data_IF_697665603140
#
_entry.id   IF_697665603140
#
_cell.length_a   1.000
_cell.length_b   1.000
_cell.length_c   1.000
_cell.angle_alpha   90.00
_cell.angle_beta   90.00
_cell.angle_gamma   90.00
#
_symmetry.space_group_name_H-M   'P 1'
#
loop_
_entity.id
_entity.type
_entity.pdbx_description
1 polymer ?
#
# COMPACT_ATOMS: atom_id res chain seq x y z
N UNK A 1 -35.16 7.34 37.56
CA UNK A 1 -33.50 6.64 38.55
C UNK A 1 -33.72 5.10 37.39
N UNK A 2 -34.22 4.41 37.00
CA UNK A 2 -33.53 3.58 36.77
C UNK A 2 -33.28 3.27 35.10
N UNK A 3 -33.47 4.31 34.74
CA UNK A 3 -32.99 4.96 33.14
C UNK A 3 -31.56 4.77 33.02
N UNK A 4 -30.91 5.86 33.99
CA UNK A 4 -29.27 6.00 34.28
C UNK A 4 -28.81 4.53 34.79
N UNK A 5 -29.38 4.15 35.65
CA UNK A 5 -28.69 2.49 35.89
C UNK A 5 -28.64 1.71 34.77
N UNK A 6 -29.58 1.80 33.72
CA UNK A 6 -29.43 0.98 32.55
C UNK A 6 -28.31 1.70 32.17
N UNK A 7 -28.10 3.19 31.67
CA UNK A 7 -26.95 3.29 30.66
C UNK A 7 -25.81 3.00 31.10
N UNK A 8 -25.64 3.37 32.47
CA UNK A 8 -24.44 3.21 33.31
C UNK A 8 -24.15 1.47 33.21
N UNK A 9 -25.00 0.99 33.30
CA UNK A 9 -24.28 -0.88 32.81
C UNK A 9 -24.55 -1.02 31.95
N UNK A 10 -24.64 -0.87 30.90
CA UNK A 10 -24.11 -1.13 29.43
C UNK A 10 -23.13 -0.32 28.71
N UNK A 11 -22.40 0.76 29.31
CA UNK A 11 -21.50 1.31 29.37
C UNK A 11 -20.04 1.02 29.71
N UNK A 12 -20.40 0.30 31.06
CA UNK A 12 -19.63 -0.56 32.20
C UNK A 12 -19.16 -1.78 31.50
N UNK A 13 -20.23 -2.45 30.49
CA UNK A 13 -19.82 -3.91 29.96
C UNK A 13 -19.25 -3.82 28.68
N UNK A 14 -19.05 -2.36 27.72
CA UNK A 14 -18.74 -2.84 26.64
C UNK A 14 -17.02 -1.80 27.32
N UNK A 15 -16.72 -1.37 28.31
CA UNK A 15 -15.22 -1.06 28.64
C UNK A 15 -14.44 -2.48 29.12
N UNK A 16 -15.33 -3.90 29.76
CA UNK A 16 -14.81 -4.75 30.27
C UNK A 16 -14.42 -5.97 29.33
N UNK A 17 -14.64 -5.57 28.18
CA UNK A 17 -14.36 -6.40 27.08
C UNK A 17 -12.64 -6.43 26.18
N UNK A 18 -11.70 -5.81 27.19
CA UNK A 18 -10.49 -5.30 26.36
C UNK A 18 -9.92 -6.47 27.61
N UNK A 19 -8.86 -7.09 26.51
CA UNK A 19 -7.35 -7.34 26.72
C UNK A 19 -7.44 -8.97 27.17
N UNK A 20 -7.69 -9.83 26.73
CA UNK A 20 -6.36 -11.09 26.97
C UNK A 20 -5.53 -11.24 25.72
N UNK A 21 -4.15 -11.00 25.67
CA UNK A 21 -3.36 -12.08 24.64
C UNK A 21 -2.11 -12.72 25.48
N UNK A 22 -2.07 -13.74 25.09
CA UNK A 22 -0.42 -13.97 25.23
C UNK A 22 -0.54 -15.89 24.55
N UNK A 23 0.63 -15.49 23.64
CA UNK A 23 1.40 -16.71 23.33
C UNK A 23 1.56 -18.15 22.72
N UNK A 24 2.11 -18.78 21.81
CA UNK A 24 1.63 -20.24 21.40
C UNK A 24 3.08 -20.82 22.07
N UNK A 25 3.31 -22.29 21.76
CA UNK A 25 3.86 -22.78 20.37
C UNK A 25 3.43 -24.31 20.29
N UNK A 26 2.63 -24.67 18.99
CA UNK A 26 2.43 -25.82 18.88
C UNK A 26 2.80 -25.88 17.51
N UNK A 27 4.15 -27.08 17.15
CA UNK A 27 4.23 -27.70 16.01
C UNK A 27 3.48 -29.35 16.06
N UNK A 28 2.86 -29.88 15.39
CA UNK A 28 2.88 -31.27 15.02
C UNK A 28 2.60 -31.77 13.94
N UNK A 29 3.60 -32.36 12.67
CA UNK A 29 3.14 -32.93 11.34
C UNK A 29 1.90 -33.99 11.80
N UNK A 30 1.45 -34.08 10.34
CA UNK A 30 1.02 -35.21 9.73
C UNK A 30 -0.06 -35.75 8.49
N UNK A 31 0.20 -36.17 7.80
CA UNK A 31 -0.20 -37.25 6.27
C UNK A 31 -2.12 -36.46 6.04
N UNK A 32 -1.28 -36.30 4.55
CA UNK A 32 -2.72 -35.93 3.92
C UNK A 32 -2.35 -36.30 2.00
N UNK A 33 -2.15 -37.78 1.80
CA UNK A 33 -2.40 -38.64 0.69
C UNK A 33 -1.90 -37.55 -0.89
N UNK A 34 -0.55 -38.10 -1.13
CA UNK A 34 0.16 -38.19 -2.91
C UNK A 34 -0.89 -37.85 -3.99
N UNK A 35 -0.22 -36.99 -4.62
CA UNK A 35 -0.21 -37.19 -6.42
C UNK A 35 0.97 -37.24 -6.92
N UNK A 36 1.74 -38.08 -7.30
CA UNK A 36 2.96 -38.37 -7.64
C UNK A 36 2.57 -38.18 -9.48
N UNK A 37 3.09 -37.24 -9.75
CA UNK A 37 3.09 -36.83 -11.53
C UNK A 37 4.39 -36.23 -11.68
N UNK A 38 5.44 -37.46 -12.11
CA UNK A 38 6.52 -37.38 -13.08
C UNK A 38 6.49 -36.65 -13.99
N UNK A 39 7.30 -35.41 -13.77
CA UNK A 39 7.18 -34.10 -14.89
C UNK A 39 8.09 -34.50 -15.42
N UNK A 40 8.06 -35.30 -16.74
CA UNK A 40 9.11 -35.80 -18.02
C UNK A 40 10.13 -34.34 -17.81
N UNK A 41 11.52 -34.44 -18.23
CA UNK A 41 12.35 -33.78 -18.33
C UNK A 41 12.24 -33.10 -20.00
N UNK A 42 11.18 -31.98 -20.26
CA UNK A 42 11.33 -31.86 -21.60
C UNK A 42 12.67 -30.92 -21.09
N UNK A 43 13.53 -31.00 -22.04
CA UNK A 43 14.81 -29.85 -22.48
C UNK A 43 13.95 -28.88 -22.83
N UNK A 44 13.67 -27.63 -22.42
CA UNK A 44 13.49 -26.13 -22.68
C UNK A 44 14.75 -25.31 -22.74
N UNK A 45 15.17 -25.17 -23.79
CA UNK A 45 16.42 -24.57 -23.91
C UNK A 45 16.11 -23.04 -23.63
N UNK A 46 16.58 -22.54 -22.53
CA UNK A 46 16.38 -21.65 -21.41
C UNK A 46 17.66 -20.42 -22.48
N UNK A 47 16.33 -20.04 -23.20
CA UNK A 47 17.20 -18.79 -23.81
C UNK A 47 18.15 -17.70 -22.87
N UNK A 48 19.24 -17.30 -22.47
CA UNK A 48 20.14 -16.89 -21.61
C UNK A 48 19.91 -15.77 -21.84
N UNK A 49 18.67 -15.04 -21.66
CA UNK A 49 18.23 -13.37 -21.05
C UNK A 49 19.10 -13.14 -20.62
N UNK A 50 20.43 -11.99 -21.23
CA UNK A 50 21.01 -11.08 -20.80
C UNK A 50 20.41 -10.09 -19.99
N UNK A 51 19.78 -10.23 -18.47
CA UNK A 51 20.01 -9.69 -17.79
C UNK A 51 20.58 -8.57 -17.72
N UNK A 52 20.86 -7.64 -18.48
CA UNK A 52 21.44 -6.04 -17.78
C UNK A 52 21.29 -5.62 -16.70
N UNK A 53 22.29 -5.38 -16.10
CA UNK A 53 22.88 -5.06 -14.64
C UNK A 53 22.58 -3.57 -14.24
N UNK A 54 21.19 -3.09 -13.67
CA UNK A 54 20.88 -1.84 -13.76
C UNK A 54 21.59 -1.69 -12.47
N UNK A 55 22.60 -0.48 -12.76
CA UNK A 55 23.29 0.40 -11.44
C UNK A 55 22.16 1.11 -11.02
N UNK A 56 22.32 1.36 -9.56
CA UNK A 56 21.43 2.34 -8.67
C UNK A 56 21.06 1.91 -7.66
N UNK A 57 19.77 2.88 -7.20
CA UNK A 57 19.05 2.20 -5.71
C UNK A 57 17.64 2.32 -6.57
N UNK A 58 16.46 1.19 -5.84
CA UNK A 58 15.66 1.41 -5.93
C UNK A 58 15.29 1.66 -4.45
N UNK A 59 14.68 2.94 -4.17
CA UNK A 59 13.91 3.56 -3.07
C UNK A 59 12.68 3.00 -2.90
N UNK A 60 12.05 2.81 -1.68
CA UNK A 60 10.72 1.94 -1.35
C UNK A 60 10.37 2.96 -0.06
N UNK A 61 8.68 3.63 -0.20
CA UNK A 61 8.40 4.91 0.39
C UNK A 61 7.24 4.10 0.58
N UNK A 62 7.30 3.88 2.23
CA UNK A 62 5.98 3.60 2.54
C UNK A 62 5.23 4.47 3.00
N UNK A 63 4.50 5.41 2.76
CA UNK A 63 3.93 6.55 3.25
C UNK A 63 2.80 6.38 4.02
N UNK A 64 2.73 6.97 5.48
CA UNK A 64 1.88 6.99 6.28
C UNK A 64 0.74 7.84 6.23
N UNK A 65 -0.49 7.04 5.56
CA UNK A 65 -1.71 7.43 5.42
C UNK A 65 -2.49 6.62 6.31
N UNK A 66 -2.48 7.03 7.54
CA UNK A 66 -3.09 6.30 8.91
C UNK A 66 -3.18 4.63 8.32
N UNK A 67 -4.78 4.20 8.66
CA UNK A 67 -4.98 2.87 8.35
C UNK A 67 -5.14 1.98 7.39
N UNK A 68 -4.40 2.61 6.35
CA UNK A 68 -4.73 2.68 4.40
C UNK A 68 -3.10 2.43 4.05
N UNK A 69 -3.03 2.16 2.97
CA UNK A 69 -1.92 2.08 1.89
C UNK A 69 -1.56 3.28 1.55
N UNK A 70 -0.18 3.80 1.16
CA UNK A 70 0.07 4.52 -0.35
C UNK A 70 1.45 4.57 0.07
N UNK A 71 2.09 3.84 -1.34
CA UNK A 71 3.40 3.30 -1.99
C UNK A 71 4.00 3.92 -2.34
N UNK A 72 5.25 4.48 -2.26
CA UNK A 72 6.15 5.74 -3.44
C UNK A 72 7.24 4.47 -3.45
N UNK A 73 7.39 4.17 -4.70
CA UNK A 73 8.90 4.10 -5.42
C UNK A 73 9.61 4.71 -6.24
N UNK A 74 10.78 4.69 -5.96
CA UNK A 74 11.66 5.71 -7.19
C UNK A 74 12.87 4.74 -7.59
N UNK A 75 12.99 4.35 -8.67
CA UNK A 75 13.66 3.65 -9.91
C UNK A 75 15.34 4.52 -10.06
N UNK A 76 15.98 3.90 -10.27
CA UNK A 76 17.29 3.93 -10.17
C UNK A 76 17.66 5.06 -11.57
N UNK A 77 16.87 5.31 -12.52
CA UNK A 77 16.66 5.98 -13.30
C UNK A 77 15.78 7.01 -12.95
N UNK A 78 15.23 7.59 -11.81
CA UNK A 78 14.28 8.42 -11.43
C UNK A 78 13.13 8.43 -11.56
N UNK A 79 12.59 6.97 -12.38
CA UNK A 79 11.18 7.08 -12.68
C UNK A 79 10.43 6.54 -11.59
N UNK A 80 9.12 6.95 -11.50
CA UNK A 80 8.68 7.41 -10.18
C UNK A 80 7.08 6.42 -10.52
N UNK A 81 6.44 5.87 -9.38
CA UNK A 81 5.74 4.69 -9.42
C UNK A 81 4.61 5.13 -7.71
N UNK A 82 3.60 5.71 -8.29
CA UNK A 82 2.58 5.87 -6.50
C UNK A 82 1.61 4.42 -6.94
N UNK A 83 1.25 3.72 -6.03
CA UNK A 83 0.71 2.81 -5.40
C UNK A 83 -0.28 3.27 -4.73
N UNK A 84 -1.69 3.53 -4.60
CA UNK A 84 -2.38 3.87 -3.45
C UNK A 84 -2.39 5.21 -3.17
N UNK A 85 -3.42 5.48 -2.84
CA UNK A 85 -3.66 6.78 -2.10
C UNK A 85 -4.27 7.17 -1.15
N UNK A 86 -4.26 6.01 -0.08
CA UNK A 86 -5.22 6.45 0.95
C UNK A 86 -6.95 6.71 1.07
N UNK A 87 -7.14 6.74 2.54
CA UNK A 87 -8.87 6.33 2.08
C UNK A 87 -9.52 8.06 2.23
N UNK A 88 -10.40 7.45 1.22
CA UNK A 88 -11.48 8.80 0.55
C UNK A 88 -11.75 10.06 1.84
N UNK A 89 -11.51 10.02 3.32
CA UNK A 89 -12.22 11.22 4.17
C UNK A 89 -10.62 12.03 3.94
N UNK A 90 -9.64 11.60 3.65
CA UNK A 90 -8.60 12.20 3.61
C UNK A 90 -7.71 13.16 2.44
N UNK A 91 -8.60 12.85 1.22
CA UNK A 91 -8.55 13.78 -0.04
C UNK A 91 -6.98 13.55 -0.61
N UNK A 92 -6.14 12.43 -0.35
CA UNK A 92 -4.46 12.15 -0.93
C UNK A 92 -3.69 13.12 -0.13
N UNK A 93 -4.21 14.02 1.35
CA UNK A 93 -4.05 14.94 2.03
C UNK A 93 -2.29 14.58 2.55
N UNK A 94 -2.47 13.66 3.27
CA UNK A 94 -0.91 13.07 3.52
C UNK A 94 0.18 12.53 2.03
N UNK A 95 -0.65 11.89 1.33
CA UNK A 95 0.20 12.03 -0.34
C UNK A 95 0.75 13.47 -0.35
N UNK A 96 -0.08 14.39 -1.01
CA UNK A 96 0.18 15.29 -1.36
C UNK A 96 1.11 16.06 -0.30
N UNK A 97 1.18 16.05 0.70
CA UNK A 97 2.11 16.13 2.22
C UNK A 97 3.61 15.89 1.57
N UNK A 98 3.09 14.71 1.61
CA UNK A 98 4.63 13.58 1.26
C UNK A 98 5.14 13.97 0.06
N UNK A 99 4.68 14.38 -1.10
CA UNK A 99 5.01 14.42 -2.29
C UNK A 99 5.52 16.07 -2.32
N UNK A 100 5.46 16.72 -1.52
CA UNK A 100 5.64 17.99 -1.84
C UNK A 100 6.78 18.37 -0.63
N UNK A 101 7.00 17.58 0.78
CA UNK A 101 7.96 17.54 1.65
C UNK A 101 9.56 16.24 0.82
N UNK A 102 8.82 15.75 -0.06
CA UNK A 102 10.08 15.60 -0.84
C UNK A 102 10.54 15.69 -2.19
N UNK A 103 10.03 17.24 -2.97
CA UNK A 103 10.21 17.50 -3.79
C UNK A 103 9.91 16.48 -4.75
N UNK A 104 8.97 15.86 -4.93
CA UNK A 104 8.57 14.94 -5.68
C UNK A 104 7.47 15.73 -6.32
N UNK A 105 7.62 16.31 -7.64
CA UNK A 105 6.93 17.11 -8.92
C UNK A 105 6.24 15.93 -9.90
N UNK A 106 6.74 14.76 -10.33
CA UNK A 106 6.77 14.10 -11.00
C UNK A 106 6.24 12.44 -10.64
N UNK A 107 4.97 11.93 -11.19
CA UNK A 107 4.62 10.38 -10.47
C UNK A 107 4.52 9.81 -12.42
N UNK A 108 4.93 9.25 -12.72
CA UNK A 108 5.41 8.38 -14.28
C UNK A 108 4.05 7.49 -14.06
N UNK A 109 4.00 6.33 -13.22
CA UNK A 109 3.01 5.71 -12.86
C UNK A 109 2.41 6.08 -11.43
N UNK A 110 1.01 6.15 -12.12
CA UNK A 110 -0.07 5.95 -10.78
C UNK A 110 -1.00 4.88 -10.94
N UNK A 111 -1.09 3.83 -9.66
CA UNK A 111 -1.70 2.89 -10.04
C UNK A 111 -2.13 2.27 -8.63
N UNK A 112 -3.69 1.92 -8.60
CA UNK A 112 -4.20 1.33 -8.30
C UNK A 112 -4.37 0.02 -7.53
N UNK A 113 -4.11 -0.35 -6.80
CA UNK A 113 -4.04 -2.45 -6.49
C UNK A 113 -5.67 -2.55 -6.45
N UNK A 114 -6.55 -2.28 -5.54
CA UNK A 114 -8.29 -2.26 -6.07
C UNK A 114 -8.90 -0.81 -5.69
N UNK A 115 -10.18 -1.06 -5.79
CA UNK A 115 -11.35 0.15 -6.15
C UNK A 115 -11.90 0.52 -4.96
N UNK A 116 -11.15 -0.09 -3.59
CA UNK A 116 -11.74 0.26 -2.46
C UNK A 116 -11.44 1.58 -1.94
N UNK A 117 -12.63 2.21 -1.20
CA UNK A 117 -12.99 3.87 -0.73
C UNK A 117 -10.93 4.06 0.08
N UNK A 118 -10.70 2.82 0.94
CA UNK A 118 -9.57 3.14 1.83
C UNK A 118 -8.26 3.23 0.47
N UNK A 119 -8.24 3.12 -0.73
CA UNK A 119 -6.82 2.66 -1.45
C UNK A 119 -6.80 3.80 -2.68
N UNK A 120 -8.00 4.26 -3.58
CA UNK A 120 -8.36 4.89 -4.61
C UNK A 120 -8.77 6.96 -3.94
N UNK A 121 -8.44 6.84 -2.89
CA UNK A 121 -9.57 7.58 -1.82
C UNK A 121 -8.43 9.22 -2.98
N UNK A 122 -7.28 9.11 -2.43
CA UNK A 122 -6.81 10.79 -3.13
C UNK A 122 -6.28 10.62 -4.40
N UNK A 123 -6.58 9.57 -5.26
CA UNK A 123 -6.21 9.46 -6.59
C UNK A 123 -6.72 10.69 -7.47
N UNK A 124 -7.60 11.55 -6.92
CA UNK A 124 -8.41 12.91 -8.27
C UNK A 124 -7.38 13.65 -7.76
N UNK A 125 -7.20 14.09 -6.16
CA UNK A 125 -6.34 15.04 -5.62
C UNK A 125 -4.56 15.51 -6.41
N UNK A 126 -3.94 14.19 -6.05
CA UNK A 126 -3.31 13.60 -6.78
C UNK A 126 -3.05 13.73 -8.11
N UNK A 127 -4.05 13.71 -9.09
CA UNK A 127 -3.86 13.68 -10.63
C UNK A 127 -3.87 15.37 -10.98
N UNK A 128 -5.12 15.90 -10.34
CA UNK A 128 -4.93 17.60 -10.13
C UNK A 128 -3.53 18.23 -9.97
N UNK A 129 -3.30 18.26 -8.91
CA UNK A 129 -1.74 18.44 -8.05
C UNK A 129 -0.87 18.33 -8.99
N UNK A 130 -0.86 16.81 -10.02
CA UNK A 130 0.22 16.66 -11.29
C UNK A 130 -0.09 18.04 -12.68
N UNK A 131 -0.72 17.52 -12.78
CA UNK A 131 -1.66 18.44 -14.22
C UNK A 131 -1.08 20.14 -14.13
N UNK A 132 -1.58 20.36 -12.16
CA UNK A 132 -0.95 21.67 -12.05
C UNK A 132 0.40 22.36 -11.85
N UNK A 133 0.66 21.23 -11.21
CA UNK A 133 2.82 21.29 -11.43
C UNK A 133 2.99 21.49 -12.97
N UNK A 134 2.23 20.38 -14.31
CA UNK A 134 2.96 20.06 -15.50
C UNK A 134 2.21 21.72 -15.96
N UNK A 135 1.44 22.09 -15.91
CA UNK A 135 0.67 23.82 -16.24
C UNK A 135 1.56 24.63 -16.09
N UNK A 136 2.06 24.89 -14.37
CA UNK A 136 2.84 25.90 -14.12
C UNK A 136 4.31 25.79 -14.87
N UNK A 137 4.96 24.68 -14.72
CA UNK A 137 5.93 24.66 -15.71
C UNK A 137 6.02 24.97 -16.88
N UNK A 138 4.98 24.16 -17.65
CA UNK A 138 4.83 24.72 -19.26
C UNK A 138 4.36 26.09 -19.33
N UNK A 139 4.43 27.13 -18.38
CA UNK A 139 4.01 28.68 -18.82
C UNK A 139 5.37 29.43 -18.31
N UNK A 140 6.12 28.85 -18.09
CA UNK A 140 7.41 29.43 -17.20
C UNK A 140 8.32 29.56 -18.80
N UNK A 141 8.42 28.68 -19.40
CA UNK A 141 9.35 28.66 -20.80
C UNK A 141 8.26 28.92 -21.88
#
# INVERSE_FOLDING_TARGET
MTLQVRTIAVVLLVFIAGCTGASGPTSETGAGASSTATPTPTATTQATQTVASVNGSLDVHFINVGQSVSTLLVAPNGETMLIDTGDFRDDGEHVLSYLQAHEIDRIDHLVTSHSDADHIGGNAAVIDYLALLKSYFSNIF
#
